data_IF_725318857515
#
_entry.id   IF_725318857515
#
_cell.length_a   1.000
_cell.length_b   1.000
_cell.length_c   1.000
_cell.angle_alpha   90.00
_cell.angle_beta   90.00
_cell.angle_gamma   90.00
#
_symmetry.space_group_name_H-M   'P 1'
#
loop_
_entity.id
_entity.type
_entity.pdbx_description
1 polymer ?
#
# COMPACT_ATOMS: atom_id res chain seq x y z
N UNK A 1 -11.18 -15.23 18.61
CA UNK A 1 -11.58 -14.13 16.72
C UNK A 1 -11.82 -14.91 15.59
N UNK A 2 -12.82 -14.58 15.39
CA UNK A 2 -13.28 -14.89 14.32
C UNK A 2 -12.51 -14.56 13.04
N UNK A 3 -12.01 -15.52 12.65
CA UNK A 3 -10.84 -15.21 10.85
C UNK A 3 -11.88 -14.10 9.97
N UNK A 4 -11.85 -13.29 10.64
CA UNK A 4 -12.16 -12.44 8.80
C UNK A 4 -11.34 -12.74 8.04
N UNK A 5 -11.83 -13.05 6.68
CA UNK A 5 -11.10 -13.22 5.89
C UNK A 5 -10.21 -12.16 5.05
N UNK A 6 -8.44 -11.81 6.03
CA UNK A 6 -7.65 -10.98 5.58
C UNK A 6 -7.73 -10.88 4.28
N UNK A 7 -8.37 -10.37 2.97
CA UNK A 7 -7.59 -10.33 1.65
C UNK A 7 -6.85 -9.58 1.38
N UNK A 8 -6.29 -8.31 1.72
CA UNK A 8 -4.96 -7.70 1.66
C UNK A 8 -4.37 -6.79 3.36
N UNK A 9 -3.76 -6.59 3.51
CA UNK A 9 -2.98 -6.01 4.90
C UNK A 9 -2.08 -5.20 4.28
N UNK A 10 -1.43 -3.66 4.93
CA UNK A 10 -0.61 -3.36 4.54
C UNK A 10 -0.05 -2.91 6.05
N UNK A 11 1.32 -2.93 6.23
CA UNK A 11 2.05 -2.93 8.00
C UNK A 11 3.24 -1.95 7.59
N UNK A 12 3.11 -1.13 8.25
CA UNK A 12 4.56 -0.18 8.21
C UNK A 12 4.59 -0.21 9.56
N UNK A 13 6.34 -0.60 9.71
CA UNK A 13 7.19 -0.66 10.54
C UNK A 13 8.70 0.27 10.82
N UNK A 14 9.11 0.09 12.44
CA UNK A 14 10.60 0.82 11.64
C UNK A 14 11.75 0.13 12.08
N UNK A 15 12.42 0.29 10.89
CA UNK A 15 13.44 -1.06 11.14
C UNK A 15 15.19 0.37 10.90
N UNK A 16 15.61 -0.09 11.82
CA UNK A 16 16.84 0.64 11.82
C UNK A 16 17.18 2.23 11.34
N UNK A 17 15.39 2.65 11.81
CA UNK A 17 15.43 4.02 11.62
C UNK A 17 14.48 4.55 10.26
N UNK A 18 14.53 3.47 9.67
CA UNK A 18 13.73 3.45 8.19
C UNK A 18 12.60 3.17 8.51
N UNK A 19 11.45 3.61 8.22
CA UNK A 19 9.96 2.78 7.01
C UNK A 19 10.43 1.36 6.52
N UNK A 20 9.61 0.72 7.09
CA UNK A 20 9.45 -0.66 6.44
C UNK A 20 8.05 -1.11 5.84
N UNK A 21 7.50 -1.22 5.02
CA UNK A 21 6.14 -1.78 4.30
C UNK A 21 6.15 -2.99 4.28
N UNK A 22 5.22 -3.95 4.59
CA UNK A 22 4.84 -5.23 4.16
C UNK A 22 3.69 -5.05 3.48
N UNK A 23 3.23 -5.73 2.32
CA UNK A 23 1.75 -6.14 1.96
C UNK A 23 1.69 -7.77 1.87
N UNK A 24 0.77 -8.25 2.50
CA UNK A 24 0.40 -9.12 2.47
C UNK A 24 -1.11 -9.29 2.04
N UNK A 25 -0.89 -10.41 1.13
CA UNK A 25 -2.67 -10.55 0.07
C UNK A 25 -2.67 -12.38 -0.03
N UNK A 26 -3.99 -12.19 0.03
CA UNK A 26 -4.54 -13.65 -0.10
C UNK A 26 -4.05 -14.54 -1.55
N UNK A 27 -3.67 -15.75 -1.60
CA UNK A 27 -2.97 -16.69 -2.51
C UNK A 27 -4.04 -16.26 -3.83
N UNK A 28 -5.20 -16.47 -3.71
CA UNK A 28 -6.16 -16.30 -4.50
C UNK A 28 -6.46 -15.44 -5.93
N UNK A 29 -5.85 -14.40 -4.63
CA UNK A 29 -6.47 -12.53 -5.43
C UNK A 29 -5.78 -12.81 -6.81
N UNK A 30 -6.77 -12.22 -8.23
CA UNK A 30 -6.14 -11.32 -9.07
C UNK A 30 -5.12 -10.45 -8.99
N UNK A 31 -4.01 -10.07 -10.16
CA UNK A 31 -3.84 -8.65 -9.65
C UNK A 31 -4.94 -7.55 -10.39
N UNK A 32 -5.88 -7.46 -10.94
CA UNK A 32 -7.23 -6.74 -10.43
C UNK A 32 -7.70 -6.40 -9.23
N UNK A 33 -7.84 -8.06 -8.26
CA UNK A 33 -8.73 -7.42 -7.39
C UNK A 33 -7.86 -6.84 -6.22
N UNK A 34 -6.45 -7.23 -6.43
CA UNK A 34 -5.67 -6.93 -5.45
C UNK A 34 -5.53 -5.33 -5.77
N UNK A 35 -5.29 -5.07 -7.05
CA UNK A 35 -5.17 -3.19 -7.16
C UNK A 35 -6.26 -2.60 -6.66
N UNK A 36 -7.45 -3.60 -6.87
CA UNK A 36 -8.87 -2.65 -6.79
C UNK A 36 -9.06 -2.43 -4.96
N UNK A 37 -8.50 -3.74 -4.19
CA UNK A 37 -8.40 -3.69 -2.52
C UNK A 37 -7.69 -2.49 -2.21
N UNK A 38 -6.41 -2.37 -2.87
CA UNK A 38 -5.68 -1.43 -2.56
C UNK A 38 -5.89 0.41 -2.82
N UNK A 39 -6.73 0.54 -3.83
CA UNK A 39 -7.30 1.48 -3.76
C UNK A 39 -8.10 2.29 -3.17
N UNK A 40 -9.36 0.98 -2.36
CA UNK A 40 -9.79 1.24 -1.64
C UNK A 40 -9.60 1.21 0.06
N UNK A 41 -8.35 0.78 0.33
CA UNK A 41 -7.18 1.31 1.26
C UNK A 41 -7.19 2.63 1.25
N UNK A 42 -6.48 3.04 0.23
CA UNK A 42 -5.68 4.61 0.20
C UNK A 42 -7.14 5.32 0.10
N UNK A 43 -8.35 5.06 -0.64
CA UNK A 43 -9.42 5.96 -0.79
C UNK A 43 -9.99 6.23 0.99
N UNK A 44 -10.11 5.28 1.38
CA UNK A 44 -10.52 5.51 2.97
C UNK A 44 -9.39 6.02 3.58
N UNK A 45 -7.77 5.97 3.62
CA UNK A 45 -7.16 6.86 4.21
C UNK A 45 -7.55 8.49 3.74
N UNK A 46 -7.45 8.49 2.64
CA UNK A 46 -7.97 10.05 1.87
C UNK A 46 -9.28 10.24 2.52
N UNK A 47 -10.43 9.97 3.08
CA UNK A 47 -11.37 10.02 3.65
C UNK A 47 -11.43 10.28 4.66
N UNK A 48 -10.34 9.84 5.69
CA UNK A 48 -10.49 9.90 6.94
C UNK A 48 -8.92 11.12 7.36
N UNK A 49 -8.32 11.17 6.33
CA UNK A 49 -7.39 12.58 6.71
C UNK A 49 -6.64 12.99 5.64
N UNK A 50 -7.61 14.17 4.84
CA UNK A 50 -7.35 14.54 3.64
C UNK A 50 -6.00 15.52 3.30
N UNK A 51 -5.55 15.87 4.81
CA UNK A 51 -4.44 16.25 4.97
C UNK A 51 -3.31 15.21 4.45
N UNK A 52 -3.22 13.91 4.57
CA UNK A 52 -2.25 13.15 4.44
C UNK A 52 -2.31 12.82 2.71
N UNK A 53 -3.68 12.70 1.74
CA UNK A 53 -3.66 12.94 0.59
C UNK A 53 -3.46 14.15 -0.64
N UNK A 54 -3.55 15.21 0.16
CA UNK A 54 -3.16 16.56 -0.39
C UNK A 54 -1.89 16.90 -0.17
N UNK A 55 -0.99 16.51 0.67
CA UNK A 55 0.68 16.62 0.93
C UNK A 55 1.16 15.89 0.12
N UNK A 56 0.36 14.72 -0.64
CA UNK A 56 1.33 13.89 -0.88
C UNK A 56 1.67 13.72 -2.30
N UNK A 57 1.67 14.81 -3.40
CA UNK A 57 2.05 14.93 -4.60
C UNK A 57 3.70 15.31 -4.66
N UNK A 58 4.11 13.60 -4.28
CA UNK A 58 5.18 13.53 -4.20
C UNK A 58 5.57 13.19 -5.58
N UNK A 59 6.51 13.83 -6.53
CA UNK A 59 6.44 13.62 -8.09
C UNK A 59 7.95 12.41 -7.81
N UNK A 60 7.50 11.09 -7.78
CA UNK A 60 8.64 9.88 -8.03
C UNK A 60 9.17 10.25 -9.41
N UNK A 61 10.11 10.46 -9.84
CA UNK A 61 11.38 10.61 -10.46
C UNK A 61 12.11 9.46 -10.97
N UNK A 62 11.78 8.27 -11.56
CA UNK A 62 12.65 6.72 -11.64
C UNK A 62 13.63 7.35 -12.83
N UNK A 63 14.62 6.48 -12.40
CA UNK A 63 15.59 6.49 -13.65
C UNK A 63 16.09 5.22 -13.75
N UNK A 64 15.48 4.43 -15.24
CA UNK A 64 15.70 3.30 -15.41
C UNK A 64 17.04 3.09 -15.63
N UNK A 65 17.46 2.30 -14.94
CA UNK A 65 18.73 1.77 -14.38
C UNK A 65 18.82 0.56 -15.91
N UNK A 66 19.42 1.04 -17.12
CA UNK A 66 19.75 0.43 -18.16
C UNK A 66 20.72 -1.02 -17.38
N UNK A 67 20.69 -2.42 -17.73
CA UNK A 67 21.00 -3.63 -17.84
C UNK A 67 21.97 -3.82 -18.29
N UNK A 68 23.29 -3.85 -17.60
CA UNK A 68 24.57 -4.04 -18.60
C UNK A 68 24.71 -5.50 -18.77
#
# INVERSE_FOLDING_TARGET
MSEENILVSLTASREKGEIVYRVECASDLTKEEFEYYLSEIVKGVCEWNKTICEESIKRFKGTIKKRR
#
